data_IF_362859376163
#
_entry.id   IF_362859376163
#
_cell.length_a   1.000
_cell.length_b   1.000
_cell.length_c   1.000
_cell.angle_alpha   90.00
_cell.angle_beta   90.00
_cell.angle_gamma   90.00
#
_symmetry.space_group_name_H-M   'P 1'
#
loop_
_entity.id
_entity.type
_entity.pdbx_description
1 polymer ?
#
# COMPACT_ATOMS: atom_id res chain seq x y z
N UNK A 1 18.73 -37.16 13.91
CA UNK A 1 18.22 -36.48 14.72
C UNK A 1 17.15 -35.32 14.02
N UNK A 2 16.16 -35.62 14.41
CA UNK A 2 15.15 -34.63 13.34
C UNK A 2 15.22 -33.35 14.21
N UNK A 3 15.85 -32.27 13.47
CA UNK A 3 15.53 -30.59 14.30
C UNK A 3 14.22 -30.15 14.04
N UNK A 4 14.00 -30.32 16.02
CA UNK A 4 12.42 -29.76 15.92
C UNK A 4 12.73 -28.29 16.42
N UNK A 5 13.83 -27.64 16.51
CA UNK A 5 13.78 -26.63 16.50
C UNK A 5 13.76 -25.73 14.68
N UNK A 6 12.57 -25.41 14.51
CA UNK A 6 12.39 -24.24 12.92
C UNK A 6 12.90 -23.36 13.29
N UNK A 7 13.55 -22.83 12.70
CA UNK A 7 14.28 -21.66 12.48
C UNK A 7 13.34 -20.36 12.76
N UNK A 8 13.78 -19.66 13.83
CA UNK A 8 13.14 -18.26 14.61
C UNK A 8 12.60 -17.45 13.38
N UNK A 9 11.68 -17.56 13.31
CA UNK A 9 10.35 -17.05 12.35
C UNK A 9 11.72 -15.91 12.02
N UNK A 10 11.87 -15.51 10.86
CA UNK A 10 12.46 -14.13 10.30
C UNK A 10 11.69 -13.50 10.60
N UNK A 11 12.20 -11.56 11.39
CA UNK A 11 11.65 -10.47 11.39
C UNK A 11 11.04 -10.03 10.47
N UNK A 12 9.68 -10.07 10.28
CA UNK A 12 8.51 -10.24 8.91
C UNK A 12 8.18 -8.35 9.62
N UNK A 13 8.95 -7.65 8.05
CA UNK A 13 9.03 -6.65 8.32
C UNK A 13 6.93 -5.93 7.74
N UNK A 14 6.72 -5.15 8.50
CA UNK A 14 5.67 -4.35 8.26
C UNK A 14 5.07 -3.89 6.84
N UNK A 15 6.71 -3.54 6.09
CA UNK A 15 6.67 -2.98 5.20
C UNK A 15 7.70 -3.79 4.02
N UNK A 16 7.35 -4.71 2.90
CA UNK A 16 7.86 -5.26 1.83
C UNK A 16 8.30 -4.75 0.92
N UNK A 17 9.28 -5.10 -0.38
CA UNK A 17 9.95 -4.72 -1.39
C UNK A 17 8.82 -3.87 -2.43
N UNK A 18 7.86 -4.58 -2.51
CA UNK A 18 6.70 -4.51 -3.10
C UNK A 18 5.90 -3.83 -2.52
N UNK A 19 5.75 -3.35 -1.19
CA UNK A 19 4.92 -1.84 -0.59
C UNK A 19 5.77 -0.78 -0.87
N UNK A 20 7.03 -0.63 -1.20
CA UNK A 20 8.17 0.54 -1.66
C UNK A 20 7.80 0.61 -2.91
N UNK A 21 7.38 -0.18 -3.89
CA UNK A 21 7.32 0.09 -5.87
C UNK A 21 5.94 0.20 -6.02
N UNK A 22 4.93 -0.33 -5.01
CA UNK A 22 3.12 0.77 -4.94
C UNK A 22 3.29 1.45 -5.22
N UNK A 23 4.16 2.31 -3.52
CA UNK A 23 3.81 3.79 -3.03
C UNK A 23 4.80 4.49 -4.04
N UNK A 24 6.33 4.30 -4.72
CA UNK A 24 6.44 5.09 -5.83
C UNK A 24 5.64 5.19 -7.00
N UNK A 25 5.19 4.08 -7.48
CA UNK A 25 4.77 3.98 -8.88
C UNK A 25 3.06 4.56 -8.37
N UNK A 26 2.19 4.84 -7.23
CA UNK A 26 1.44 5.63 -7.21
C UNK A 26 1.44 7.21 -7.37
N UNK A 27 3.19 7.78 -6.67
CA UNK A 27 3.01 8.74 -6.45
C UNK A 27 3.56 9.79 -7.86
N UNK A 28 4.49 8.58 -8.21
CA UNK A 28 4.22 8.90 -10.12
C UNK A 28 3.31 9.33 -10.87
N UNK A 29 2.53 8.11 -10.64
CA UNK A 29 0.87 8.97 -11.33
C UNK A 29 0.05 9.63 -11.01
N UNK A 30 0.72 10.15 -9.46
CA UNK A 30 -0.39 11.54 -8.62
C UNK A 30 0.44 12.09 -9.52
N UNK A 31 1.62 12.21 -9.45
CA UNK A 31 2.53 13.56 -9.61
C UNK A 31 2.08 14.12 -11.48
N UNK A 32 1.98 13.00 -11.99
CA UNK A 32 2.01 13.18 -13.88
C UNK A 32 0.68 13.36 -14.07
N UNK A 33 -0.91 12.49 -13.19
CA UNK A 33 -2.13 13.98 -13.34
C UNK A 33 -1.67 15.45 -13.01
N UNK A 34 -1.09 15.58 -11.79
CA UNK A 34 -1.04 16.64 -11.76
C UNK A 34 -0.72 17.69 -12.62
N UNK A 35 0.80 17.39 -13.02
CA UNK A 35 1.40 18.30 -13.76
C UNK A 35 0.67 18.15 -15.45
N UNK A 36 0.19 17.10 -15.75
CA UNK A 36 -0.79 17.36 -17.05
C UNK A 36 -2.18 17.56 -16.99
N UNK A 37 -2.74 18.11 -15.74
CA UNK A 37 -3.79 19.09 -15.23
C UNK A 37 -5.07 18.13 -15.59
N UNK A 38 -4.64 16.80 -15.37
CA UNK A 38 -6.13 15.50 -16.22
C UNK A 38 -6.82 15.20 -14.90
N UNK A 39 -6.86 15.76 -13.75
CA UNK A 39 -8.36 15.86 -12.57
C UNK A 39 -8.00 17.04 -12.43
N UNK A 40 -9.22 17.20 -12.12
CA UNK A 40 -10.23 18.24 -11.29
C UNK A 40 -10.28 17.71 -9.49
N UNK A 41 -10.49 18.59 -8.83
CA UNK A 41 -10.93 18.51 -7.49
C UNK A 41 -12.57 17.91 -7.00
N UNK A 42 -13.11 17.03 -7.63
CA UNK A 42 -14.71 16.88 -7.81
C UNK A 42 -14.65 15.54 -6.77
N UNK A 43 -16.51 15.65 -6.42
CA UNK A 43 -16.79 14.32 -5.73
C UNK A 43 -16.22 13.23 -6.16
N UNK A 44 -16.67 13.00 -7.32
CA UNK A 44 -16.12 11.87 -8.23
C UNK A 44 -14.49 11.52 -7.95
N UNK A 45 -13.36 12.64 -7.63
CA UNK A 45 -12.20 11.98 -7.79
C UNK A 45 -12.30 11.72 -6.03
N UNK A 46 -12.49 12.40 -5.59
CA UNK A 46 -12.71 11.93 -3.86
C UNK A 46 -12.67 10.40 -3.77
N UNK A 47 -14.11 10.08 -4.26
CA UNK A 47 -14.52 8.63 -4.46
C UNK A 47 -13.69 7.41 -5.24
N UNK A 48 -13.20 7.77 -5.84
CA UNK A 48 -12.40 6.92 -6.88
C UNK A 48 -10.86 6.96 -6.35
N UNK A 49 -10.55 8.23 -5.32
CA UNK A 49 -9.25 8.03 -4.53
C UNK A 49 -9.61 7.11 -3.35
N UNK A 50 -10.63 7.52 -2.29
CA UNK A 50 -10.84 6.78 -1.77
C UNK A 50 -11.25 5.45 -1.65
N UNK A 51 -11.64 4.80 -2.66
CA UNK A 51 -12.04 3.11 -3.19
C UNK A 51 -10.44 2.84 -3.40
N UNK A 52 -9.15 3.64 -4.24
CA UNK A 52 -7.98 3.05 -4.72
C UNK A 52 -7.37 2.96 -3.81
N UNK A 53 -6.97 4.10 -2.37
CA UNK A 53 -6.54 3.83 -1.62
C UNK A 53 -7.05 2.89 -0.17
N UNK A 54 -8.20 2.80 0.07
CA UNK A 54 -8.65 2.41 1.26
C UNK A 54 -8.98 0.50 0.65
N UNK A 55 -9.56 0.38 -0.51
CA UNK A 55 -9.67 -1.14 -0.26
C UNK A 55 -8.81 -1.34 -1.57
N UNK A 56 -8.72 -1.06 -2.60
CA UNK A 56 -7.32 -1.92 -3.86
C UNK A 56 -6.15 -1.71 -3.61
N UNK A 57 -5.43 -0.89 -3.02
CA UNK A 57 -3.89 -0.96 -2.92
C UNK A 57 -3.95 -1.99 -1.46
N UNK A 58 -4.35 -1.53 -0.27
CA UNK A 58 -4.47 -3.00 0.39
C UNK A 58 -4.23 -3.99 0.43
N UNK A 59 -5.30 -4.49 -0.42
CA UNK A 59 -6.07 -5.60 -1.03
C UNK A 59 -4.83 -6.36 -2.20
N UNK A 60 -4.21 -5.19 -2.94
CA UNK A 60 -3.06 -5.90 -3.56
C UNK A 60 -1.61 -6.18 -2.81
N UNK A 61 -1.38 -5.16 -1.82
CA UNK A 61 -0.44 -5.29 -1.08
C UNK A 61 -0.26 -6.59 -0.17
N UNK A 62 -1.32 -7.00 0.25
CA UNK A 62 -2.02 -8.14 1.46
C UNK A 62 -2.11 -9.48 0.29
N UNK A 63 -2.18 -9.09 -1.23
CA UNK A 63 -2.26 -10.76 -2.02
C UNK A 63 -1.12 -10.92 -2.46
N UNK A 64 -0.09 -9.73 -2.80
CA UNK A 64 1.08 -9.81 -2.91
C UNK A 64 2.33 -10.73 -1.80
N UNK A 65 2.10 -10.11 -0.52
CA UNK A 65 2.58 -10.61 0.59
C UNK A 65 1.89 -12.11 0.84
N UNK A 66 1.00 -12.28 1.08
CA UNK A 66 -0.11 -13.79 1.10
C UNK A 66 0.58 -14.92 0.15
N UNK A 67 1.12 -14.59 -1.03
CA UNK A 67 1.68 -15.40 -1.85
C UNK A 67 3.16 -15.34 -1.87
N UNK A 68 3.70 -14.47 -1.04
CA UNK A 68 5.20 -14.47 -0.75
C UNK A 68 5.49 -15.54 0.15
N UNK A 69 4.36 -15.28 0.97
CA UNK A 69 4.49 -16.27 2.37
C UNK A 69 4.42 -17.55 2.16
N UNK A 70 3.33 -17.63 1.25
CA UNK A 70 2.96 -19.38 0.70
C UNK A 70 4.26 -19.80 0.19
N UNK A 71 4.98 -18.68 -0.75
CA UNK A 71 5.93 -19.46 -1.18
C UNK A 71 7.69 -19.48 -0.85
N UNK A 72 7.70 -19.05 0.19
CA UNK A 72 8.64 -18.76 1.08
C UNK A 72 8.21 -20.16 2.46
N UNK A 73 7.86 -20.42 3.11
CA UNK A 73 7.33 -21.16 4.36
C UNK A 73 6.29 -22.10 3.99
N UNK A 74 7.02 -22.91 4.28
CA UNK A 74 5.86 -24.30 4.29
C UNK A 74 4.81 -24.34 5.33
N UNK A 75 4.75 -23.72 6.26
CA UNK A 75 3.70 -23.42 7.68
C UNK A 75 3.76 -21.87 7.71
N UNK A 76 2.31 -21.82 7.64
CA UNK A 76 1.96 -20.07 7.92
C UNK A 76 2.07 -19.95 9.16
N UNK A 77 2.26 -19.16 10.14
CA UNK A 77 2.09 -18.74 11.14
C UNK A 77 0.99 -17.61 12.00
N UNK A 78 0.38 -17.57 12.78
CA UNK A 78 -0.43 -16.61 13.04
C UNK A 78 0.22 -15.18 13.05
N UNK A 79 1.71 -14.88 13.00
CA UNK A 79 2.55 -13.61 13.39
C UNK A 79 2.35 -13.38 11.70
N UNK A 80 2.30 -14.29 10.96
CA UNK A 80 2.60 -13.89 9.27
C UNK A 80 1.10 -12.89 9.23
N UNK A 81 -0.10 -13.72 9.53
CA UNK A 81 -1.62 -13.19 9.18
C UNK A 81 -1.26 -12.30 9.76
N UNK A 82 -1.04 -11.67 11.36
CA UNK A 82 -1.29 -10.67 11.66
C UNK A 82 -0.51 -9.62 11.01
N UNK A 83 0.47 -10.01 10.56
CA UNK A 83 1.23 -8.83 9.69
C UNK A 83 0.55 -8.48 8.37
N UNK A 84 0.18 -9.81 7.67
CA UNK A 84 -0.98 -9.21 6.60
C UNK A 84 -1.70 -8.33 6.88
N UNK A 85 -2.45 -8.44 7.89
CA UNK A 85 -3.57 -7.88 8.52
C UNK A 85 -3.33 -6.74 8.87
N UNK A 86 -1.96 -6.30 9.64
CA UNK A 86 -1.49 -4.78 10.09
C UNK A 86 -1.59 -3.81 8.84
N UNK A 87 -1.15 -4.47 7.66
CA UNK A 87 -0.88 -3.79 6.16
C UNK A 87 -2.27 -2.56 6.12
N UNK A 88 -3.12 -3.28 6.45
CA UNK A 88 -4.20 -2.42 6.10
C UNK A 88 -4.03 -1.48 6.72
N UNK A 89 -4.64 -1.11 8.07
CA UNK A 89 -4.25 0.77 8.82
C UNK A 89 -2.88 1.26 8.23
N UNK A 90 -1.91 0.95 8.15
CA UNK A 90 -0.89 1.34 7.60
C UNK A 90 -1.15 1.84 6.14
N UNK A 91 -1.75 0.94 5.06
CA UNK A 91 -1.99 1.81 4.04
C UNK A 91 -3.02 2.76 3.89
N UNK A 92 -3.99 2.46 5.05
CA UNK A 92 -4.91 3.69 5.11
C UNK A 92 -4.36 5.01 5.54
N UNK A 93 -3.32 5.00 6.48
CA UNK A 93 -2.45 5.85 6.98
C UNK A 93 -1.89 6.75 5.94
N UNK A 94 -1.33 6.32 5.24
CA UNK A 94 0.04 6.41 3.66
C UNK A 94 -1.21 7.13 2.92
N UNK A 95 -2.67 6.15 2.94
CA UNK A 95 -3.57 6.83 1.90
C UNK A 95 -4.28 8.19 2.30
N UNK A 96 -4.23 8.83 3.48
CA UNK A 96 -4.67 10.10 3.94
C UNK A 96 -3.53 10.88 3.83
N UNK A 97 -2.29 10.45 3.76
CA UNK A 97 -1.36 11.50 3.65
C UNK A 97 -1.16 11.97 2.31
N UNK A 98 -1.14 10.76 1.22
CA UNK A 98 -1.35 10.91 -0.18
C UNK A 98 -2.46 11.95 -0.94
N UNK A 99 -4.01 11.59 0.20
CA UNK A 99 -5.25 12.23 -0.39
C UNK A 99 -4.94 13.23 -0.31
N UNK A 100 -4.48 14.09 1.30
CA UNK A 100 -4.28 15.47 1.49
C UNK A 100 -2.93 16.04 0.77
N UNK A 101 -1.58 15.45 0.21
CA UNK A 101 -0.64 15.75 -0.53
C UNK A 101 -1.91 16.32 -1.85
N UNK A 102 -1.91 15.39 -2.58
CA UNK A 102 -2.42 15.30 -3.92
C UNK A 102 -3.38 16.45 -3.95
N UNK A 103 -4.62 16.80 -2.65
CA UNK A 103 -5.21 17.53 -2.89
C UNK A 103 -4.44 19.19 -2.74
N UNK A 104 -3.37 19.47 -2.02
CA UNK A 104 -2.16 21.13 -1.54
C UNK A 104 -2.26 20.96 -3.48
N UNK A 105 -1.50 20.04 -3.72
CA UNK A 105 -0.76 20.10 -5.29
C UNK A 105 -1.33 19.87 -6.50
N UNK A 106 -2.75 19.59 -6.18
CA UNK A 106 -3.62 20.13 -7.39
C UNK A 106 -4.17 21.56 -7.41
N UNK A 107 -4.56 21.96 -6.12
CA UNK A 107 -5.18 23.55 -5.43
C UNK A 107 -3.70 24.34 -6.19
N UNK A 108 -2.69 24.25 -5.79
CA UNK A 108 -1.69 24.55 -6.14
C UNK A 108 -1.05 25.21 -7.76
N UNK A 109 -1.71 24.46 -8.01
CA UNK A 109 -1.56 23.83 -9.90
C UNK A 109 -2.35 24.35 -10.67
N UNK A 110 -3.94 24.63 -9.90
CA UNK A 110 -4.78 25.09 -10.39
C UNK A 110 -4.91 26.40 -10.10
N UNK A 111 -3.88 27.24 -9.85
CA UNK A 111 -3.72 28.72 -9.52
C UNK A 111 -2.11 29.57 -10.41
N UNK A 112 -1.33 28.33 -10.95
CA UNK A 112 -0.64 28.62 -12.15
C UNK A 112 -1.32 28.34 -13.40
#
# INVERSE_FOLDING_TARGET
MINIFREPAQPFTLFSYSDFFIIISINLVLYFIVEKKLAKWTTLSKIVLGIFFFIVIPLVSTNIELKNVHNKFEIVDGFNLLYIFLKFPVWWLLGIINIYFFKKYLQHSERN
#
